data_IF_710228949955
#
_entry.id   IF_710228949955
#
_cell.length_a   1.000
_cell.length_b   1.000
_cell.length_c   1.000
_cell.angle_alpha   90.00
_cell.angle_beta   90.00
_cell.angle_gamma   90.00
#
_symmetry.space_group_name_H-M   'P 1'
#
loop_
_entity.id
_entity.type
_entity.pdbx_description
1 polymer ?
#
# COMPACT_ATOMS: atom_id res chain seq x y z
N UNK A 1 1.94 19.02 -22.29
CA UNK A 1 2.68 19.46 -21.19
C UNK A 1 4.03 20.11 -20.77
N UNK A 2 5.28 20.32 -21.54
CA UNK A 2 6.54 21.36 -21.26
C UNK A 2 5.85 22.79 -21.78
N UNK A 3 4.98 22.97 -23.06
CA UNK A 3 4.47 23.88 -24.01
C UNK A 3 3.47 24.46 -23.05
N UNK A 4 2.52 23.82 -22.62
CA UNK A 4 1.21 24.15 -22.22
C UNK A 4 1.34 24.83 -20.37
N UNK A 5 2.12 23.96 -19.62
CA UNK A 5 2.12 24.16 -18.09
C UNK A 5 3.80 24.79 -17.90
N UNK A 6 4.93 24.11 -19.12
CA UNK A 6 5.84 24.53 -17.83
C UNK A 6 6.87 23.68 -17.79
N UNK A 7 6.61 21.97 -17.61
CA UNK A 7 7.17 21.24 -16.55
C UNK A 7 7.62 19.66 -17.46
N UNK A 8 8.20 19.47 -17.37
CA UNK A 8 9.00 17.90 -17.93
C UNK A 8 8.65 17.23 -17.51
N UNK A 9 8.53 15.62 -18.17
CA UNK A 9 8.16 14.57 -17.91
C UNK A 9 8.91 13.66 -18.12
N UNK A 10 8.94 12.15 -17.72
CA UNK A 10 9.70 11.35 -18.58
C UNK A 10 8.60 10.09 -18.40
N UNK A 11 8.62 9.36 -19.97
CA UNK A 11 7.62 8.78 -20.06
C UNK A 11 8.33 6.87 -20.67
N UNK A 12 7.73 6.11 -19.84
CA UNK A 12 8.45 4.49 -19.87
C UNK A 12 6.84 4.15 -21.41
N UNK A 13 7.40 3.53 -22.06
CA UNK A 13 6.71 2.82 -23.30
C UNK A 13 7.24 0.98 -23.05
N UNK A 14 6.41 0.39 -23.03
CA UNK A 14 6.58 -0.01 -22.56
C UNK A 14 4.81 -1.97 -23.25
N UNK A 15 5.39 -3.20 -23.45
CA UNK A 15 4.34 -3.96 -23.44
C UNK A 15 3.36 -4.25 -22.43
N UNK A 16 3.88 -4.09 -21.04
CA UNK A 16 2.92 -4.26 -19.73
C UNK A 16 3.56 -2.91 -18.88
N UNK A 17 2.45 -2.49 -17.52
CA UNK A 17 2.15 -1.58 -16.81
C UNK A 17 3.54 -1.98 -15.80
N UNK A 18 4.55 -3.08 -15.29
CA UNK A 18 5.07 -3.09 -14.74
C UNK A 18 6.45 -2.11 -15.36
N UNK A 19 6.88 -2.80 -16.76
CA UNK A 19 7.91 -2.08 -17.36
C UNK A 19 7.82 -1.09 -17.89
N UNK A 20 6.47 -0.43 -18.21
CA UNK A 20 6.13 0.88 -18.27
C UNK A 20 6.59 2.17 -17.12
N UNK A 21 6.27 1.65 -15.94
CA UNK A 21 6.50 1.72 -14.77
C UNK A 21 8.08 2.24 -14.44
N UNK A 22 8.91 1.00 -14.45
CA UNK A 22 10.40 1.16 -14.40
C UNK A 22 10.78 1.82 -15.71
N UNK A 23 10.53 1.90 -16.67
CA UNK A 23 10.82 2.90 -17.63
C UNK A 23 11.10 3.99 -17.83
N UNK A 24 9.91 4.48 -17.22
CA UNK A 24 9.54 5.83 -16.89
C UNK A 24 10.53 6.39 -15.69
N UNK A 25 11.02 5.51 -14.89
CA UNK A 25 11.91 6.06 -14.38
C UNK A 25 13.30 5.92 -13.76
N UNK A 26 13.96 4.98 -14.99
CA UNK A 26 14.94 4.46 -15.75
C UNK A 26 15.97 5.62 -16.33
N UNK A 27 15.64 6.46 -16.97
CA UNK A 27 16.80 7.90 -17.55
C UNK A 27 15.53 8.88 -17.21
N UNK A 28 15.38 9.57 -16.03
CA UNK A 28 15.06 10.74 -15.43
C UNK A 28 16.26 12.01 -15.73
N UNK A 29 15.85 13.03 -15.87
CA UNK A 29 14.76 13.96 -16.06
C UNK A 29 14.57 13.78 -17.63
N UNK A 30 13.52 14.31 -18.07
CA UNK A 30 12.93 14.67 -19.54
C UNK A 30 13.60 13.79 -20.58
N UNK A 31 12.89 12.69 -20.60
CA UNK A 31 13.23 11.45 -21.47
C UNK A 31 12.12 10.10 -21.59
N UNK A 32 12.27 9.78 -22.84
CA UNK A 32 11.46 8.78 -23.03
C UNK A 32 12.09 7.53 -23.18
N UNK A 33 11.79 6.28 -22.22
CA UNK A 33 12.54 4.72 -22.28
C UNK A 33 11.71 3.96 -22.76
N UNK A 34 12.01 3.31 -23.64
CA UNK A 34 11.43 2.16 -24.42
C UNK A 34 12.12 0.71 -23.62
N UNK A 35 10.40 -0.21 -23.07
CA UNK A 35 11.14 -1.47 -22.62
C UNK A 35 10.16 -2.72 -23.02
N UNK A 36 10.81 -2.75 -24.61
CA UNK A 36 9.66 -3.70 -25.47
C UNK A 36 9.88 -4.96 -24.50
N UNK A 37 9.45 -6.10 -25.42
CA UNK A 37 9.13 -7.75 -25.04
C UNK A 37 10.98 -8.25 -25.31
N UNK A 38 11.16 -7.80 -26.59
CA UNK A 38 12.58 -7.98 -27.43
C UNK A 38 13.72 -7.65 -26.24
N UNK A 39 13.84 -6.30 -25.43
CA UNK A 39 14.98 -5.35 -24.78
C UNK A 39 14.79 -5.54 -23.26
N UNK A 40 13.38 -5.97 -22.76
CA UNK A 40 13.29 -5.59 -21.38
C UNK A 40 14.27 -6.64 -20.80
N UNK A 41 14.62 -7.65 -20.74
CA UNK A 41 15.32 -8.14 -20.46
C UNK A 41 17.32 -7.77 -19.96
N UNK A 42 17.28 -7.43 -20.91
CA UNK A 42 18.78 -7.14 -21.18
C UNK A 42 18.81 -5.24 -20.26
N UNK A 43 17.45 -5.02 -20.46
CA UNK A 43 17.80 -3.20 -19.71
C UNK A 43 17.21 -3.23 -18.20
N UNK A 44 16.70 -4.33 -17.98
CA UNK A 44 15.67 -4.81 -16.69
C UNK A 44 16.90 -5.41 -15.68
N UNK A 45 17.45 -6.64 -16.22
CA UNK A 45 17.58 -7.52 -15.35
C UNK A 45 19.17 -7.10 -14.49
N UNK A 46 19.81 -6.41 -14.96
CA UNK A 46 20.83 -5.70 -14.16
C UNK A 46 20.19 -4.70 -13.19
N UNK A 47 19.33 -4.08 -12.67
CA UNK A 47 18.52 -3.42 -12.34
C UNK A 47 18.59 -3.95 -11.41
N UNK A 48 18.73 -3.19 -9.88
CA UNK A 48 18.43 -3.33 -8.38
C UNK A 48 17.22 -4.20 -8.61
N UNK A 49 16.76 -4.90 -7.69
CA UNK A 49 15.74 -5.33 -7.23
C UNK A 49 14.97 -4.52 -6.75
N UNK A 50 14.82 -3.61 -5.75
CA UNK A 50 14.34 -2.48 -5.19
C UNK A 50 13.60 -1.86 -6.32
N UNK A 51 14.25 -1.77 -8.19
CA UNK A 51 13.86 -0.94 -8.77
C UNK A 51 12.21 -1.46 -9.39
N UNK A 52 12.36 -2.75 -8.81
CA UNK A 52 10.95 -3.70 -9.36
C UNK A 52 9.43 -3.28 -8.97
N UNK A 53 8.35 -2.97 -9.41
CA UNK A 53 7.11 -2.68 -8.83
C UNK A 53 6.89 -3.21 -7.69
N UNK A 54 5.98 -3.12 -6.83
CA UNK A 54 6.31 -3.57 -5.24
C UNK A 54 7.30 -4.11 -4.71
N UNK A 55 8.64 -3.85 -5.24
CA UNK A 55 9.62 -4.48 -4.35
C UNK A 55 9.82 -3.33 -3.49
N UNK A 56 9.08 -2.78 -2.19
CA UNK A 56 9.75 -2.13 -0.88
C UNK A 56 10.54 -2.57 -0.03
N UNK A 57 11.44 -1.44 0.87
CA UNK A 57 12.18 -1.72 1.80
C UNK A 57 12.31 -3.53 2.25
N UNK A 58 11.29 -3.58 2.81
CA UNK A 58 10.80 -4.63 3.37
C UNK A 58 11.02 -6.16 2.71
N UNK A 59 10.50 -5.74 1.54
CA UNK A 59 10.52 -6.85 0.53
C UNK A 59 12.28 -7.01 0.44
N UNK A 60 12.91 -6.03 0.28
CA UNK A 60 14.46 -5.49 -0.64
C UNK A 60 15.01 -6.20 0.27
N UNK A 61 15.07 -6.26 1.83
CA UNK A 61 15.63 -6.71 3.21
C UNK A 61 15.38 -8.63 2.46
N UNK A 62 14.37 -8.63 3.13
CA UNK A 62 14.14 -10.26 2.76
C UNK A 62 14.86 -11.01 1.61
N UNK A 63 14.63 -10.34 0.19
CA UNK A 63 15.09 -11.13 -1.05
C UNK A 63 16.85 -10.81 -1.13
N UNK A 64 16.89 -9.73 -0.27
CA UNK A 64 18.93 -9.91 -0.02
C UNK A 64 19.09 -10.61 0.97
N UNK A 65 18.79 -11.51 1.82
CA UNK A 65 18.98 -12.60 2.80
C UNK A 65 18.78 -13.92 2.08
N UNK A 66 18.29 -13.98 0.82
CA UNK A 66 18.34 -14.94 -0.10
C UNK A 66 19.80 -14.54 -1.40
N UNK A 67 20.33 -13.83 -1.64
CA UNK A 67 21.11 -13.15 -2.31
C UNK A 67 20.64 -12.73 -3.34
N UNK A 68 18.79 -12.69 -3.29
CA UNK A 68 18.62 -11.69 -4.81
C UNK A 68 18.94 -10.46 -4.58
N UNK A 69 19.66 -9.39 -5.66
CA UNK A 69 20.01 -8.47 -5.75
C UNK A 69 19.50 -7.48 -6.43
N UNK A 70 19.24 -8.55 -7.93
CA UNK A 70 19.08 -7.74 -9.26
C UNK A 70 17.85 -8.28 -9.38
N UNK A 71 16.65 -7.23 -10.56
CA UNK A 71 15.16 -7.99 -11.24
C UNK A 71 15.94 -8.96 -11.47
N UNK A 72 17.30 -9.61 -12.70
CA UNK A 72 17.68 -10.56 -13.17
C UNK A 72 17.37 -11.95 -11.88
N UNK A 73 18.01 -12.08 -10.66
CA UNK A 73 18.62 -12.85 -9.88
C UNK A 73 16.66 -13.42 -9.25
N UNK A 74 16.06 -12.28 -9.18
CA UNK A 74 14.89 -12.80 -8.85
C UNK A 74 13.91 -13.45 -10.30
N UNK A 75 14.06 -13.09 -10.95
CA UNK A 75 13.50 -13.76 -12.30
C UNK A 75 14.02 -14.94 -12.33
N UNK A 76 15.07 -15.04 -12.04
CA UNK A 76 15.71 -16.78 -12.48
C UNK A 76 15.84 -17.84 -10.87
N UNK A 77 15.33 -17.04 -10.20
CA UNK A 77 14.85 -18.11 -8.69
C UNK A 77 13.91 -18.68 -8.58
N UNK A 78 13.76 -20.11 -8.22
CA UNK A 78 12.94 -21.27 -8.26
C UNK A 78 11.27 -19.99 -7.69
N UNK A 79 10.61 -20.18 -8.41
CA UNK A 79 9.19 -19.43 -8.04
C UNK A 79 8.77 -20.16 -6.70
N UNK A 80 8.64 -22.00 -6.27
CA UNK A 80 8.50 -22.01 -5.25
C UNK A 80 9.05 -21.66 -4.10
N UNK A 81 10.37 -21.36 -4.17
CA UNK A 81 11.43 -21.12 -2.98
C UNK A 81 10.85 -19.48 -2.86
N UNK A 82 10.47 -18.81 -3.30
CA UNK A 82 10.09 -17.31 -3.42
C UNK A 82 8.50 -17.25 -3.38
N UNK A 83 7.57 -18.42 -3.28
CA UNK A 83 6.37 -18.13 -2.34
C UNK A 83 6.72 -19.12 -1.31
N UNK A 84 7.56 -20.17 -0.68
CA UNK A 84 7.79 -20.47 0.16
C UNK A 84 8.37 -19.23 1.52
N UNK A 85 8.82 -18.30 1.12
CA UNK A 85 9.77 -17.21 1.59
C UNK A 85 8.81 -15.89 1.72
N UNK A 86 8.07 -15.86 0.85
CA UNK A 86 7.33 -13.93 0.92
C UNK A 86 5.99 -14.67 0.82
N UNK A 87 5.39 -15.46 0.73
CA UNK A 87 4.18 -15.72 0.27
C UNK A 87 3.75 -15.43 -1.19
N UNK A 88 2.43 -15.46 -1.38
CA UNK A 88 1.86 -15.22 -2.80
C UNK A 88 2.58 -13.98 -3.53
N UNK A 89 2.83 -13.16 -2.57
CA UNK A 89 3.90 -11.94 -3.34
C UNK A 89 4.92 -12.30 -4.36
N UNK A 90 5.79 -13.39 -3.73
CA UNK A 90 6.74 -13.94 -4.27
C UNK A 90 6.47 -14.77 -5.74
N UNK A 91 5.31 -15.46 -6.05
CA UNK A 91 4.93 -15.35 -6.83
C UNK A 91 4.80 -14.69 -8.10
N UNK A 92 3.78 -13.36 -7.58
CA UNK A 92 3.77 -11.99 -8.06
C UNK A 92 5.29 -11.48 -8.85
N UNK A 93 6.00 -11.43 -7.84
CA UNK A 93 7.23 -10.65 -8.03
C UNK A 93 8.35 -11.18 -9.47
N UNK A 94 8.41 -12.73 -8.76
CA UNK A 94 8.57 -13.74 -9.90
C UNK A 94 8.17 -13.21 -11.20
N UNK A 95 6.72 -13.48 -11.35
CA UNK A 95 5.87 -12.80 -12.52
C UNK A 95 6.23 -11.73 -13.30
N UNK A 96 6.41 -10.89 -12.04
CA UNK A 96 6.48 -9.18 -12.91
C UNK A 96 8.35 -9.21 -13.17
N UNK A 97 9.46 -10.05 -12.65
CA UNK A 97 10.56 -9.83 -13.27
C UNK A 97 10.83 -10.20 -14.47
N UNK A 98 9.75 -11.48 -15.14
CA UNK A 98 9.64 -12.13 -15.92
C UNK A 98 8.68 -11.75 -17.09
N UNK A 99 8.21 -10.70 -17.20
CA UNK A 99 7.36 -9.61 -17.95
C UNK A 99 6.05 -10.35 -18.08
N UNK A 100 5.15 -11.16 -16.80
CA UNK A 100 3.97 -11.99 -16.86
C UNK A 100 3.06 -11.10 -16.48
N UNK A 101 3.35 -9.77 -16.58
CA UNK A 101 1.55 -9.10 -16.30
C UNK A 101 1.01 -8.99 -17.73
N UNK A 102 -0.35 -9.52 -17.66
CA UNK A 102 -1.65 -9.23 -18.55
C UNK A 102 -2.34 -8.47 -17.69
N UNK A 103 -2.25 -7.93 -16.85
CA UNK A 103 -3.24 -7.13 -16.54
C UNK A 103 -4.07 -5.79 -16.76
N UNK A 104 -5.20 -5.96 -17.32
CA UNK A 104 -5.33 -4.40 -18.30
C UNK A 104 -4.80 -2.87 -17.13
N UNK A 105 -4.99 -2.07 -18.25
CA UNK A 105 -4.68 -0.41 -18.27
C UNK A 105 -6.03 -0.50 -17.88
N UNK A 106 -6.58 -0.17 -16.53
CA UNK A 106 -8.47 0.50 -15.82
C UNK A 106 -8.50 1.45 -16.54
N UNK A 107 -9.75 1.95 -17.24
CA UNK A 107 -10.64 2.94 -17.37
C UNK A 107 -10.30 4.14 -16.67
N UNK A 108 -10.12 4.95 -17.24
CA UNK A 108 -10.59 6.56 -16.72
C UNK A 108 -12.12 6.61 -16.04
N UNK A 109 -12.15 7.00 -14.67
CA UNK A 109 -13.28 7.02 -14.06
C UNK A 109 -13.87 5.27 -13.13
N UNK A 110 -12.97 4.14 -13.31
CA UNK A 110 -13.07 2.50 -12.62
C UNK A 110 -12.55 2.65 -12.14
N UNK A 111 -13.00 3.20 -10.73
CA UNK A 111 -12.73 2.44 -8.96
C UNK A 111 -13.21 0.70 -8.77
N UNK A 112 -12.59 0.73 -8.10
CA UNK A 112 -12.57 -0.75 -7.17
C UNK A 112 -13.73 -0.05 -6.11
N UNK A 113 -14.70 -1.24 -5.73
CA UNK A 113 -15.56 -0.86 -4.99
C UNK A 113 -14.61 -0.38 -3.35
N UNK A 114 -15.06 0.45 -2.77
CA UNK A 114 -15.08 0.75 -1.33
C UNK A 114 -15.26 -0.20 -0.77
N UNK A 115 -13.73 -1.32 -0.36
CA UNK A 115 -13.84 -2.19 1.05
C UNK A 115 -13.64 -1.92 2.32
N UNK A 116 -13.09 -0.25 2.85
CA UNK A 116 -13.17 0.29 3.87
C UNK A 116 -12.94 2.06 3.72
N UNK A 117 -13.31 2.08 5.04
CA UNK A 117 -12.90 3.63 4.62
C UNK A 117 -12.59 4.46 6.54
N UNK A 118 -11.13 5.22 6.07
CA UNK A 118 -10.71 5.16 7.26
C UNK A 118 -10.14 6.83 7.68
N UNK A 119 -9.64 6.91 8.68
CA UNK A 119 -8.33 8.34 9.24
C UNK A 119 -7.66 7.60 10.21
N UNK A 120 -6.31 8.69 10.17
CA UNK A 120 -5.45 8.39 11.00
C UNK A 120 -4.92 9.39 11.12
N UNK A 121 -4.36 9.86 12.37
CA UNK A 121 -3.08 10.88 12.57
C UNK A 121 -1.98 10.58 13.63
N UNK A 122 -1.19 11.50 13.43
CA UNK A 122 -0.09 11.05 14.32
C UNK A 122 0.27 12.32 15.18
N UNK A 123 -0.30 12.20 16.26
CA UNK A 123 -0.80 13.36 17.42
C UNK A 123 0.81 14.21 17.88
N UNK A 124 0.68 15.34 18.07
CA UNK A 124 1.53 16.75 17.93
C UNK A 124 2.56 15.84 19.33
N UNK A 125 1.63 15.55 20.21
CA UNK A 125 2.25 14.87 21.78
C UNK A 125 1.65 13.76 21.99
N UNK A 126 2.26 13.03 22.55
CA UNK A 126 1.67 11.77 23.42
C UNK A 126 0.93 11.98 24.10
N UNK A 127 -0.32 10.94 24.12
CA UNK A 127 -1.66 10.68 24.44
C UNK A 127 -1.39 9.98 26.21
N UNK A 128 -1.58 11.05 27.25
CA UNK A 128 -1.03 10.43 28.55
C UNK A 128 -2.59 10.26 29.27
N UNK A 129 -3.66 10.61 28.74
CA UNK A 129 -4.67 9.82 29.69
C UNK A 129 -5.79 9.63 28.65
N UNK A 130 -6.89 8.80 29.45
CA UNK A 130 -8.07 8.28 28.58
C UNK A 130 -8.85 9.05 27.71
N UNK A 131 -8.72 10.55 28.35
CA UNK A 131 -9.51 11.50 27.67
C UNK A 131 -8.97 12.02 26.48
N UNK A 132 -7.47 12.55 26.62
CA UNK A 132 -6.78 12.17 25.13
C UNK A 132 -7.67 11.44 23.75
N UNK A 133 -7.29 9.92 24.37
CA UNK A 133 -7.47 8.91 23.33
C UNK A 133 -9.19 9.12 23.15
N UNK A 134 -9.84 9.33 24.06
CA UNK A 134 -11.30 9.48 23.63
C UNK A 134 -11.51 10.96 22.37
N UNK A 135 -10.76 11.85 23.08
CA UNK A 135 -10.98 13.55 21.70
C UNK A 135 -10.28 12.78 20.65
N UNK A 136 -9.52 12.15 20.62
CA UNK A 136 -8.51 11.95 19.18
C UNK A 136 -9.30 10.65 18.32
N UNK A 137 -10.24 9.76 18.80
CA UNK A 137 -10.85 8.85 18.62
C UNK A 137 -12.27 9.53 18.04
N UNK A 138 -12.87 10.49 18.73
CA UNK A 138 -14.05 11.28 18.43
C UNK A 138 -14.12 12.15 17.07
N UNK A 139 -12.72 12.25 16.88
CA UNK A 139 -12.07 13.56 15.41
C UNK A 139 -12.39 12.27 14.22
N UNK A 140 -11.38 11.20 14.74
CA UNK A 140 -11.24 10.51 13.55
C UNK A 140 -12.82 9.93 13.34
N UNK A 141 -13.33 9.70 14.21
CA UNK A 141 -14.63 8.49 14.02
C UNK A 141 -15.50 9.72 13.30
N UNK A 142 -15.78 11.39 13.59
CA UNK A 142 -16.43 12.11 12.73
C UNK A 142 -16.09 12.26 11.43
N UNK A 143 -14.76 12.39 10.77
CA UNK A 143 -14.53 12.36 9.28
C UNK A 143 -14.82 10.92 8.84
N UNK A 144 -14.67 9.86 9.16
CA UNK A 144 -14.80 8.59 8.54
C UNK A 144 -16.49 8.60 8.51
N UNK A 145 -17.22 9.23 9.42
CA UNK A 145 -18.74 8.53 9.76
C UNK A 145 -19.54 9.47 8.60
N UNK A 146 -19.00 10.90 8.18
CA UNK A 146 -18.96 11.93 7.27
C UNK A 146 -18.50 11.24 5.95
N UNK A 147 -17.66 10.81 5.76
CA UNK A 147 -17.34 9.96 4.54
C UNK A 147 -17.95 8.81 4.13
N UNK A 148 -18.24 8.35 5.34
CA UNK A 148 -19.46 7.34 5.04
C UNK A 148 -20.39 7.39 4.74
N UNK A 149 -21.63 8.79 5.14
CA UNK A 149 -22.74 9.25 4.70
C UNK A 149 -22.83 9.53 2.85
N UNK A 150 -21.03 10.79 2.93
CA UNK A 150 -20.77 11.47 1.90
C UNK A 150 -21.28 9.98 0.72
N UNK A 151 -20.82 8.80 0.85
CA UNK A 151 -20.78 7.76 -0.46
C UNK A 151 -21.67 6.72 -0.22
N UNK A 152 -22.88 7.25 0.85
CA UNK A 152 -24.42 6.51 1.36
C UNK A 152 -23.93 4.99 1.79
N UNK A 153 -22.70 4.72 2.92
CA UNK A 153 -22.13 3.63 3.12
C UNK A 153 -22.51 3.61 4.54
N UNK A 154 -22.77 2.34 4.77
CA UNK A 154 -22.76 2.23 6.47
C UNK A 154 -21.58 1.13 6.21
N UNK A 155 -21.48 0.69 7.91
CA UNK A 155 -19.57 0.09 8.44
C UNK A 155 -20.56 -1.14 9.59
N UNK A 156 -20.20 -2.48 9.08
CA UNK A 156 -20.16 -3.05 9.98
C UNK A 156 -18.92 -4.07 10.91
N UNK A 157 -17.59 -3.10 10.43
CA UNK A 157 -16.64 -3.30 11.50
C UNK A 157 -15.50 -2.02 12.14
N UNK A 158 -15.47 -2.24 13.04
CA UNK A 158 -15.09 -0.83 13.16
C UNK A 158 -13.38 -1.47 13.78
N UNK A 159 -12.23 -0.64 12.84
CA UNK A 159 -11.28 -1.48 13.53
C UNK A 159 -9.88 0.04 13.96
N UNK A 160 -9.07 -0.23 14.94
CA UNK A 160 -8.52 1.01 15.29
C UNK A 160 -7.37 0.48 14.91
N UNK A 161 -6.36 1.47 14.72
CA UNK A 161 -4.70 1.30 14.44
C UNK A 161 -4.05 1.98 15.71
N UNK A 162 -3.10 1.77 16.77
CA UNK A 162 -2.51 2.82 17.36
C UNK A 162 -0.71 2.54 17.46
N UNK A 163 -0.48 3.24 17.73
CA UNK A 163 1.51 3.35 17.24
C UNK A 163 1.52 4.18 18.44
N UNK A 164 2.80 3.93 19.38
CA UNK A 164 3.35 4.23 20.59
C UNK A 164 4.40 5.39 19.87
N UNK A 165 5.19 5.64 21.28
CA UNK A 165 6.53 6.66 21.02
C UNK A 165 7.84 5.55 20.77
N UNK A 166 7.55 4.27 21.16
CA UNK A 166 8.45 3.43 20.80
C UNK A 166 8.33 2.88 19.58
N UNK A 167 7.47 3.33 18.83
CA UNK A 167 7.17 2.80 17.51
C UNK A 167 6.51 1.21 17.65
N UNK A 168 6.00 0.65 18.32
CA UNK A 168 5.67 -0.16 18.91
C UNK A 168 4.01 -0.16 18.14
N UNK A 169 3.23 -1.11 17.05
CA UNK A 169 2.08 -0.85 16.99
C UNK A 169 0.87 -1.71 16.96
N UNK A 170 0.01 -1.75 17.08
CA UNK A 170 -1.25 -2.87 17.38
C UNK A 170 -2.57 -2.59 16.32
N UNK A 171 -3.24 -3.26 15.79
CA UNK A 171 -4.71 -2.98 15.35
C UNK A 171 -5.29 -4.26 15.74
N UNK A 172 -6.53 -3.46 16.02
CA UNK A 172 -7.84 -4.51 16.73
C UNK A 172 -8.89 -4.07 15.74
N UNK A 173 -10.14 -5.12 15.25
CA UNK A 173 -11.22 -4.25 15.21
C UNK A 173 -12.69 -5.31 15.97
N UNK A 174 -13.43 -5.13 16.04
CA UNK A 174 -14.65 -5.53 16.14
C UNK A 174 -15.81 -5.64 15.27
N UNK A 175 -16.53 -6.77 15.19
CA UNK A 175 -17.68 -6.76 14.52
C UNK A 175 -18.61 -6.33 15.64
N UNK A 176 -19.76 -5.28 14.88
CA UNK A 176 -20.60 -4.68 15.22
C UNK A 176 -22.31 -5.31 14.66
N UNK A 177 -23.30 -5.31 15.54
CA UNK A 177 -24.08 -6.17 15.40
C UNK A 177 -24.98 -5.54 14.53
N UNK A 178 -25.12 -4.19 14.35
CA UNK A 178 -25.75 -3.23 13.07
C UNK A 178 -25.17 -2.38 12.49
N UNK A 179 -25.45 -2.12 10.95
CA UNK A 179 -24.64 -1.20 10.24
C UNK A 179 -24.93 0.04 10.74
N UNK A 180 -23.74 0.69 10.41
CA UNK A 180 -23.91 2.07 11.47
C UNK A 180 -23.12 3.25 10.26
N UNK A 181 -23.28 4.63 10.25
CA UNK A 181 -22.41 5.26 9.98
C UNK A 181 -22.28 7.02 10.96
N UNK A 182 -22.88 6.54 12.73
CA UNK A 182 -23.09 7.80 13.30
C UNK A 182 -21.73 7.77 13.82
N UNK A 183 -21.25 8.89 13.90
CA UNK A 183 -19.78 9.00 14.76
C UNK A 183 -20.03 8.50 16.24
N UNK A 184 -21.31 8.97 17.31
CA UNK A 184 -21.07 8.40 18.62
C UNK A 184 -20.60 7.49 18.68
N UNK A 185 -21.58 6.63 17.64
CA UNK A 185 -21.20 4.94 17.64
C UNK A 185 -19.98 4.42 17.57
N UNK A 186 -19.55 5.17 16.41
CA UNK A 186 -18.08 4.13 15.52
C UNK A 186 -17.09 4.74 16.47
N UNK A 187 -17.39 5.97 17.40
CA UNK A 187 -16.30 6.42 18.56
C UNK A 187 -16.35 5.38 19.42
N UNK A 188 -17.63 5.01 20.46
CA UNK A 188 -17.60 4.38 21.13
C UNK A 188 -17.01 2.95 21.03
N UNK A 189 -17.21 2.34 19.92
CA UNK A 189 -17.35 0.90 19.34
C UNK A 189 -15.26 0.94 19.70
N UNK A 190 -14.93 2.16 19.13
CA UNK A 190 -13.08 2.26 18.60
C UNK A 190 -12.73 2.76 20.85
N UNK A 191 -13.49 3.23 21.51
CA UNK A 191 -12.66 3.53 22.27
C UNK A 191 -13.01 2.16 23.23
N UNK A 192 -14.36 1.23 23.10
CA UNK A 192 -14.30 -0.15 23.57
C UNK A 192 -12.80 -0.65 23.13
N UNK A 193 -12.87 -0.89 21.97
CA UNK A 193 -11.56 -1.70 21.40
C UNK A 193 -10.39 -1.04 21.86
N UNK A 194 -9.86 -0.16 22.44
CA UNK A 194 -8.61 0.76 22.78
C UNK A 194 -8.80 0.13 24.33
N UNK A 195 -9.76 0.24 25.19
CA UNK A 195 -9.45 -0.51 26.18
C UNK A 195 -9.99 -1.84 26.43
N UNK A 196 -10.52 -2.36 25.59
CA UNK A 196 -10.08 -4.15 25.64
C UNK A 196 -8.91 -4.39 25.63
N UNK A 197 -7.94 -3.71 24.70
CA UNK A 197 -6.64 -4.38 24.75
C UNK A 197 -6.01 -3.50 26.32
N UNK A 198 -5.94 -2.75 27.05
CA UNK A 198 -5.48 -2.14 27.66
C UNK A 198 -5.34 -2.88 29.36
N UNK A 199 -6.62 -3.68 29.24
CA UNK A 199 -6.96 -5.05 30.01
C UNK A 199 -5.99 -6.31 30.20
N UNK A 200 -5.80 -6.75 28.48
CA UNK A 200 -5.29 -7.63 28.21
C UNK A 200 -3.58 -7.96 28.40
N UNK A 201 -2.83 -7.76 29.81
CA UNK A 201 -1.33 -7.84 30.34
C UNK A 201 -1.63 -9.60 30.16
#
# INVERSE_FOLDING_TARGET
MKSELGITVSVGVSFNKIFAKLGSDYKKPDAITTMYKSEFKQKAWSLPVADLLYVGKSTNRKLALFGIKTIGDLARTDEDVLNSHLGKIGSILWSFANGYDDSPVKLENTHAPIKSVGNSTTTPKDLVCDEDVKIVLYILAESVAARLRENGFRCRVVEISVRDNELFSFTRQKKIDHATNITGEIAAYAYQIFKEKKLGC
#
